data_IF_924055635558
#
_entry.id   IF_924055635558
#
_cell.length_a   1.000
_cell.length_b   1.000
_cell.length_c   1.000
_cell.angle_alpha   90.00
_cell.angle_beta   90.00
_cell.angle_gamma   90.00
#
_symmetry.space_group_name_H-M   'P 1'
#
loop_
_entity.id
_entity.type
_entity.pdbx_description
1 polymer ?
#
# COMPACT_ATOMS: atom_id res chain seq x y z
N UNK A 1 -13.39 -4.04 -6.85
CA UNK A 1 -11.86 -3.76 -6.97
C UNK A 1 -11.82 -3.58 -8.25
N UNK A 2 -12.42 -3.92 -9.19
CA UNK A 2 -11.93 -3.32 -10.79
C UNK A 2 -12.67 -1.88 -11.68
N UNK A 3 -13.52 -1.50 -10.37
CA UNK A 3 -14.00 -0.14 -10.82
C UNK A 3 -12.83 1.19 -10.31
N UNK A 4 -12.35 0.87 -9.37
CA UNK A 4 -11.31 1.50 -8.40
C UNK A 4 -9.91 1.70 -9.04
N UNK A 5 -9.17 1.28 -10.51
CA UNK A 5 -7.85 1.02 -10.29
C UNK A 5 -7.37 -0.08 -10.29
N UNK A 6 -7.99 -1.56 -10.29
CA UNK A 6 -7.48 -2.33 -10.25
C UNK A 6 -7.46 -2.87 -8.71
N UNK A 7 -7.38 -4.73 -9.01
CA UNK A 7 -7.04 -5.26 -7.78
C UNK A 7 -5.45 -5.11 -6.71
N UNK A 8 -4.86 -4.48 -7.20
CA UNK A 8 -3.85 -4.45 -6.99
C UNK A 8 -3.09 -3.29 -5.99
N UNK A 9 -4.78 -2.49 -6.01
CA UNK A 9 -4.76 -1.19 -4.72
C UNK A 9 -5.27 -1.27 -3.69
N UNK A 10 -6.64 -2.59 -3.63
CA UNK A 10 -7.81 -3.01 -2.68
C UNK A 10 -6.63 -3.64 -1.41
N UNK A 11 -6.95 -3.10 -0.21
CA UNK A 11 -6.76 -3.48 1.14
C UNK A 11 -8.14 -4.06 1.73
N UNK A 12 -7.66 -4.73 2.10
CA UNK A 12 -9.18 -5.57 3.17
C UNK A 12 -9.23 -5.53 4.74
N UNK A 13 -9.51 -5.71 5.57
CA UNK A 13 -9.96 -6.01 7.02
C UNK A 13 -10.75 -7.50 7.05
N UNK A 14 -9.95 -8.35 7.80
CA UNK A 14 -10.20 -9.04 8.94
C UNK A 14 -10.58 -9.17 10.33
N UNK A 15 -11.88 -8.85 10.46
CA UNK A 15 -12.04 -8.27 12.25
C UNK A 15 -12.46 -9.62 12.97
N UNK A 16 -12.13 -9.84 14.33
CA UNK A 16 -12.66 -10.16 15.20
C UNK A 16 -12.71 -9.33 16.52
N UNK A 17 -14.30 -8.89 16.35
CA UNK A 17 -14.51 -7.95 17.99
C UNK A 17 -13.63 -8.36 19.09
N UNK A 18 -12.97 -7.39 19.67
CA UNK A 18 -12.25 -7.95 21.22
C UNK A 18 -11.32 -8.95 20.93
N UNK A 19 -10.47 -9.23 20.35
CA UNK A 19 -9.21 -10.04 20.22
C UNK A 19 -8.48 -9.84 19.02
N UNK A 20 -8.92 -9.44 17.82
CA UNK A 20 -7.73 -9.84 16.80
C UNK A 20 -8.17 -9.00 15.34
N UNK A 21 -7.71 -8.14 14.90
CA UNK A 21 -8.15 -8.20 13.36
C UNK A 21 -6.76 -8.45 12.57
N UNK A 22 -6.57 -8.57 11.10
CA UNK A 22 -5.82 -8.94 10.20
C UNK A 22 -6.25 -8.44 9.20
N UNK A 23 -5.14 -7.46 8.18
CA UNK A 23 -5.34 -6.59 7.39
C UNK A 23 -4.06 -6.91 6.08
N UNK A 24 -4.77 -7.17 5.26
CA UNK A 24 -3.90 -7.83 3.92
C UNK A 24 -4.81 -7.81 2.61
N UNK A 25 -3.62 -7.61 1.61
CA UNK A 25 -4.30 -7.40 0.03
C UNK A 25 -5.15 -8.08 -0.12
N UNK A 26 -5.84 -7.46 -0.66
CA UNK A 26 -6.81 -8.55 -1.72
C UNK A 26 -6.55 -9.46 -3.11
N UNK A 27 -5.22 -8.79 -3.57
CA UNK A 27 -4.68 -9.45 -4.63
C UNK A 27 -4.14 -10.77 -3.61
N UNK A 28 -3.80 -11.83 -4.97
CA UNK A 28 -3.33 -12.84 -4.12
C UNK A 28 -1.55 -13.12 -4.31
N UNK A 29 -0.71 -14.52 -4.51
CA UNK A 29 0.34 -14.30 -4.51
C UNK A 29 1.00 -13.79 -5.70
N UNK A 30 0.73 -14.05 -6.93
CA UNK A 30 1.31 -13.41 -8.02
C UNK A 30 2.79 -14.21 -8.53
N UNK A 31 2.66 -15.31 -8.59
CA UNK A 31 3.43 -16.44 -8.62
C UNK A 31 4.54 -16.21 -10.07
N UNK A 32 3.66 -15.85 -10.94
CA UNK A 32 4.33 -15.56 -12.39
C UNK A 32 5.16 -13.88 -12.42
N UNK A 33 5.18 -13.47 -10.92
CA UNK A 33 5.80 -12.21 -10.56
C UNK A 33 6.98 -12.55 -9.16
N UNK A 34 6.58 -13.04 -8.39
CA UNK A 34 7.47 -13.33 -7.53
C UNK A 34 8.71 -14.00 -7.87
N UNK A 35 9.30 -12.71 -6.77
CA UNK A 35 10.82 -12.29 -6.76
C UNK A 35 11.50 -12.14 -7.87
N UNK A 36 10.76 -11.24 -9.18
CA UNK A 36 11.24 -10.09 -9.75
C UNK A 36 11.23 -8.97 -9.68
N UNK A 37 10.90 -8.22 -8.49
CA UNK A 37 11.19 -6.92 -7.90
C UNK A 37 10.35 -6.18 -8.75
N UNK A 38 8.59 -6.72 -8.95
CA UNK A 38 8.05 -5.53 -9.44
C UNK A 38 6.90 -6.04 -9.06
N UNK A 39 6.21 -6.66 -8.24
CA UNK A 39 5.32 -6.87 -7.23
C UNK A 39 4.84 -5.67 -7.11
N UNK A 40 3.74 -4.69 -7.02
CA UNK A 40 3.07 -3.72 -6.26
C UNK A 40 3.08 -3.83 -4.92
N UNK A 41 3.65 -2.32 -4.23
CA UNK A 41 3.46 -3.40 -2.36
C UNK A 41 2.34 -2.02 -1.87
N UNK A 42 1.75 -1.43 -2.89
CA UNK A 42 0.72 -0.34 -2.31
C UNK A 42 -0.18 -0.76 -1.96
N UNK A 43 -0.91 -1.71 -2.34
CA UNK A 43 -1.87 -2.65 -1.58
C UNK A 43 -1.73 -2.67 -0.31
N UNK A 44 -0.53 -3.45 0.03
CA UNK A 44 0.02 -4.01 1.51
C UNK A 44 -0.06 -2.52 2.47
N UNK A 45 0.74 -1.69 1.64
CA UNK A 45 0.99 -0.39 2.33
C UNK A 45 -0.64 0.39 2.71
N UNK A 46 -1.61 0.30 1.89
CA UNK A 46 -3.10 0.72 2.01
C UNK A 46 -3.44 -0.02 3.07
N UNK A 47 -3.14 -1.63 3.39
CA UNK A 47 -3.53 -2.11 4.34
C UNK A 47 -3.06 -1.59 5.66
N UNK A 48 -1.90 -1.77 6.07
CA UNK A 48 -1.25 -0.49 7.44
C UNK A 48 -1.94 0.81 7.74
N UNK A 49 -2.33 1.43 6.24
CA UNK A 49 -3.54 3.00 7.27
C UNK A 49 -4.64 2.34 7.90
N UNK A 50 -5.54 1.01 7.47
CA UNK A 50 -6.10 0.62 7.58
C UNK A 50 -6.19 0.19 9.40
N UNK A 51 -5.12 -0.08 9.50
CA UNK A 51 -4.37 -1.40 10.54
C UNK A 51 -4.10 0.04 11.80
N UNK A 52 -3.50 1.65 11.09
CA UNK A 52 -3.41 2.59 11.92
C UNK A 52 -5.01 3.06 12.32
N UNK A 53 -5.58 3.09 11.62
CA UNK A 53 -6.82 3.26 11.96
C UNK A 53 -7.82 2.88 13.02
N UNK A 54 -7.41 1.43 12.60
CA UNK A 54 -8.32 0.09 13.62
C UNK A 54 -7.57 0.42 14.97
N UNK A 55 -6.24 0.89 15.01
CA UNK A 55 -5.83 1.20 16.46
C UNK A 55 -5.76 2.26 16.88
N UNK A 56 -6.82 3.44 16.14
CA UNK A 56 -7.02 4.69 16.74
C UNK A 56 -5.33 5.86 16.67
N UNK A 57 -4.55 5.17 16.15
CA UNK A 57 -3.66 6.01 15.12
C UNK A 57 -3.69 6.93 14.03
N UNK A 58 -4.73 7.72 14.58
CA UNK A 58 -5.02 8.66 12.70
C UNK A 58 -3.88 9.62 12.42
N UNK A 59 -3.24 9.74 13.18
CA UNK A 59 -2.20 10.63 12.78
C UNK A 59 -0.82 9.85 11.89
N UNK A 60 -0.77 8.55 11.97
CA UNK A 60 0.21 8.26 11.28
C UNK A 60 -0.48 7.30 10.49
N UNK A 61 -1.97 6.76 10.32
CA UNK A 61 -2.77 6.96 9.39
C UNK A 61 -2.61 7.95 8.20
N UNK A 62 -3.17 9.39 8.46
CA UNK A 62 -3.05 10.94 7.87
C UNK A 62 -1.47 10.40 6.72
N UNK A 63 -0.58 10.17 7.73
CA UNK A 63 1.08 10.69 7.11
C UNK A 63 0.88 9.76 5.82
N UNK A 64 0.69 7.96 6.53
CA UNK A 64 0.85 7.22 5.23
C UNK A 64 0.00 7.02 4.05
N UNK A 65 -1.50 7.53 4.38
CA UNK A 65 -2.51 7.84 3.12
C UNK A 65 -1.97 8.81 2.55
N UNK A 66 -1.53 9.98 2.96
CA UNK A 66 -0.78 11.22 2.27
C UNK A 66 -0.03 10.83 1.01
N UNK A 67 1.22 10.41 1.63
CA UNK A 67 2.54 9.44 0.74
C UNK A 67 2.02 8.63 -0.46
N UNK A 68 1.33 7.73 0.08
CA UNK A 68 0.66 6.81 -0.98
C UNK A 68 -0.37 7.71 -2.02
N UNK A 69 -1.10 8.36 -1.79
CA UNK A 69 -1.89 9.39 -2.78
C UNK A 69 -0.64 10.26 -3.45
N UNK A 70 0.46 10.68 -2.93
CA UNK A 70 1.70 11.43 -3.96
C UNK A 70 2.39 10.57 -4.43
N UNK A 71 2.60 8.84 -3.87
CA UNK A 71 2.99 8.08 -5.31
C UNK A 71 2.12 8.27 -6.22
N UNK A 72 0.86 7.91 -6.30
CA UNK A 72 0.11 7.62 -6.90
C UNK A 72 -0.36 9.28 -8.41
N UNK A 73 0.11 10.24 -7.47
CA UNK A 73 -0.23 11.33 -8.26
C UNK A 73 1.22 11.65 -9.10
N UNK A 74 2.53 11.16 -8.29
CA UNK A 74 3.58 11.76 -9.07
C UNK A 74 4.28 10.43 -9.75
N UNK A 75 3.12 9.64 -9.85
CA UNK A 75 3.68 8.49 -11.04
C UNK A 75 4.69 7.40 -10.57
N UNK A 76 5.35 7.35 -9.40
CA UNK A 76 6.39 6.93 -8.39
C UNK A 76 5.29 5.40 -8.34
N UNK A 77 4.99 4.49 -9.00
CA UNK A 77 4.84 3.22 -9.18
C UNK A 77 5.07 2.46 -10.54
N UNK A 78 4.59 0.78 -9.83
CA UNK A 78 5.18 -0.11 -10.36
C UNK A 78 4.54 -0.52 -11.56
N UNK A 79 4.90 -1.68 -12.13
CA UNK A 79 4.51 -1.54 -13.83
C UNK A 79 3.23 -1.87 -14.25
N UNK A 80 2.69 -2.43 -12.91
CA UNK A 80 1.15 -2.63 -13.31
C UNK A 80 0.36 -1.70 -13.43
N UNK A 81 0.45 -0.59 -13.05
CA UNK A 81 -0.26 0.94 -12.76
C UNK A 81 0.49 1.94 -13.88
N UNK A 82 1.50 1.51 -15.05
CA UNK A 82 1.96 2.01 -16.07
C UNK A 82 3.06 2.75 -15.81
N UNK A 83 3.67 2.72 -14.25
CA UNK A 83 5.15 3.57 -13.72
C UNK A 83 6.21 2.45 -14.54
N UNK A 84 7.60 3.27 -14.30
CA UNK A 84 8.73 2.28 -14.29
C UNK A 84 9.51 1.78 -13.13
N UNK A 85 9.00 2.34 -11.56
CA UNK A 85 9.63 1.33 -10.60
C UNK A 85 9.14 0.00 -10.00
N UNK A 86 10.58 -0.36 -9.25
CA UNK A 86 10.80 -1.56 -8.53
C UNK A 86 10.00 -1.46 -7.61
N UNK A 87 9.51 -2.67 -6.93
CA UNK A 87 8.70 -2.67 -5.78
C UNK A 87 9.75 -2.34 -4.77
N UNK A 88 10.57 -2.28 -4.92
CA UNK A 88 12.21 -1.53 -3.72
C UNK A 88 11.77 -0.11 -3.87
N UNK A 89 12.34 0.41 -5.25
CA UNK A 89 12.37 1.64 -5.42
C UNK A 89 10.96 2.65 -4.58
N UNK A 90 9.82 1.96 -5.13
CA UNK A 90 8.71 2.43 -4.43
C UNK A 90 8.51 2.68 -2.96
N UNK A 91 8.75 1.46 -2.18
CA UNK A 91 9.10 1.25 -0.85
C UNK A 91 9.99 2.55 -0.25
N UNK A 92 11.35 2.81 -0.71
CA UNK A 92 12.16 3.40 -0.57
C UNK A 92 12.04 4.72 -0.62
N UNK A 93 11.29 4.99 -1.72
CA UNK A 93 10.93 6.61 -2.29
C UNK A 93 9.54 6.91 -1.24
N UNK A 94 9.01 5.94 -0.87
CA UNK A 94 7.39 6.19 0.70
C UNK A 94 8.33 6.47 1.78
N UNK A 95 9.63 5.76 1.85
CA UNK A 95 10.14 6.11 3.25
C UNK A 95 10.75 6.85 3.62
N UNK A 96 11.58 7.55 2.07
CA UNK A 96 11.94 8.87 2.49
C UNK A 96 11.10 10.01 2.13
N UNK A 97 10.11 10.01 1.89
CA UNK A 97 8.98 10.81 1.95
C UNK A 97 8.03 10.97 3.30
N UNK A 98 8.12 10.15 4.07
CA UNK A 98 7.61 10.22 5.15
C UNK A 98 8.46 10.55 6.30
N UNK A 99 10.04 10.78 6.38
CA UNK A 99 10.73 10.97 6.89
C UNK A 99 11.28 12.28 6.47
N UNK A 100 11.41 12.82 5.41
CA UNK A 100 11.54 14.46 5.06
C UNK A 100 9.73 15.05 5.26
N UNK A 101 8.99 14.67 5.51
CA UNK A 101 7.78 15.51 6.22
C UNK A 101 8.35 16.53 6.91
N UNK A 102 8.57 17.51 7.39
CA UNK A 102 8.39 18.71 8.24
C UNK A 102 7.62 20.01 7.82
#
# INVERSE_FOLDING_TARGET
>A
AQITGGLGLAPSANLHPGKWALFEPVHGSAPDIAGTGTANPLAAIRCVVLLFEHLGEDEAARAVDRVFREALAEGTVTPDLGGTCSTAEVGDWMVGRLRGGS
#
